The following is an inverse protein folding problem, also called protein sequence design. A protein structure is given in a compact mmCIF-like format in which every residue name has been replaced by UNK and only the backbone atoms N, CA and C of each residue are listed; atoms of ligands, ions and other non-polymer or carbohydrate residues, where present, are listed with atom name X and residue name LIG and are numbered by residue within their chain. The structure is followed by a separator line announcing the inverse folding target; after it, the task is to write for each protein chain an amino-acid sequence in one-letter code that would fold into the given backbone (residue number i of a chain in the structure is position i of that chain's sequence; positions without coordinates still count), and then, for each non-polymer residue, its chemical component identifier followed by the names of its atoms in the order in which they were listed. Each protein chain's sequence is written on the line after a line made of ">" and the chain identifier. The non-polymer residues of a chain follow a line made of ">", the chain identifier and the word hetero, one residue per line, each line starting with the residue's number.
data_IF_278775453108
#
_entry.id   IF_278775453108
#
_cell.length_a   1.000
_cell.length_b   1.000
_cell.length_c   1.000
_cell.angle_alpha   90.00
_cell.angle_beta   90.00
_cell.angle_gamma   90.00
#
_symmetry.space_group_name_H-M   'P 1'
#
loop_
_entity.id
_entity.type
_entity.pdbx_description
1 polymer ?
#
# COMPACT_ATOMS: atom_id res chain seq x y z
N UNK A 1 -10.56 -9.79 -19.68
CA UNK A 1 -10.51 -9.49 -18.54
C UNK A 1 -11.77 -8.89 -17.80
N UNK A 2 -13.08 -9.36 -17.80
CA UNK A 2 -14.03 -8.39 -17.45
C UNK A 2 -13.40 -8.01 -15.47
N UNK A 3 -13.89 -6.34 -16.30
CA UNK A 3 -13.43 -5.17 -14.94
C UNK A 3 -14.95 -4.85 -14.81
N UNK A 4 -15.63 -5.55 -14.19
CA UNK A 4 -16.90 -5.34 -13.61
C UNK A 4 -16.78 -3.77 -13.05
N UNK A 5 -16.98 -2.49 -13.79
CA UNK A 5 -17.03 -1.42 -13.91
C UNK A 5 -18.50 -0.80 -13.66
N UNK A 6 -19.16 -1.15 -12.24
CA UNK A 6 -20.03 0.10 -11.89
C UNK A 6 -21.31 0.60 -12.70
N UNK A 7 -22.23 -0.51 -12.33
CA UNK A 7 -23.42 -0.14 -13.38
C UNK A 7 -23.81 0.85 -12.03
N UNK A 8 -23.91 1.73 -11.98
CA UNK A 8 -24.71 3.08 -11.24
C UNK A 8 -26.36 2.83 -12.44
N UNK A 9 -26.81 2.12 -12.64
CA UNK A 9 -27.89 2.11 -12.93
C UNK A 9 -28.63 2.28 -11.47
N UNK A 10 -29.48 3.59 -11.51
CA UNK A 10 -30.74 3.96 -11.30
C UNK A 10 -30.84 5.17 -9.92
N UNK A 11 -31.36 6.37 -10.40
CA UNK A 11 -31.84 7.36 -9.51
C UNK A 11 -32.64 6.82 -8.82
N UNK A 12 -32.49 5.34 -8.32
CA UNK A 12 -33.47 4.74 -7.35
C UNK A 12 -32.88 3.97 -6.19
N UNK A 13 -32.02 3.81 -6.67
CA UNK A 13 -30.81 2.84 -5.50
C UNK A 13 -30.73 3.79 -4.02
N UNK A 14 -30.64 4.59 -3.74
CA UNK A 14 -30.75 4.52 -1.98
C UNK A 14 -32.26 5.43 -2.37
N UNK A 15 -32.85 5.61 -2.95
CA UNK A 15 -34.80 6.24 -2.46
C UNK A 15 -35.40 4.69 -2.00
N UNK A 16 -34.86 3.58 -2.73
CA UNK A 16 -35.40 2.22 -2.38
C UNK A 16 -34.89 1.81 -0.95
N UNK A 17 -33.49 2.32 -0.65
CA UNK A 17 -32.94 1.48 0.55
C UNK A 17 -33.53 2.06 1.80
N UNK A 18 -34.52 0.61 2.15
CA UNK A 18 -35.31 0.10 3.13
C UNK A 18 -33.77 0.63 4.41
N UNK A 19 -34.49 1.17 5.38
CA UNK A 19 -34.00 1.00 6.92
C UNK A 19 -32.32 0.01 6.86
N UNK A 20 -33.14 -1.43 6.94
CA UNK A 20 -32.17 -2.44 6.76
C UNK A 20 -31.11 -2.69 6.08
N UNK A 21 -31.32 -2.06 4.68
CA UNK A 21 -30.31 -2.26 3.78
C UNK A 21 -29.14 -0.93 3.87
N UNK A 22 -29.28 0.37 4.55
CA UNK A 22 -28.48 1.57 4.56
C UNK A 22 -27.91 0.95 5.68
N UNK A 23 -28.36 0.71 6.74
CA UNK A 23 -27.28 -0.38 7.42
C UNK A 23 -26.16 -1.06 7.51
N UNK A 24 -26.94 -2.08 6.81
CA UNK A 24 -26.01 -2.94 6.33
C UNK A 24 -24.55 -2.25 5.32
N UNK A 25 -24.90 -1.31 4.25
CA UNK A 25 -23.86 -1.04 3.75
C UNK A 25 -22.89 0.13 4.38
N UNK A 26 -23.53 0.64 5.30
CA UNK A 26 -22.73 1.36 6.45
C UNK A 26 -21.92 0.48 6.97
N UNK A 27 -22.19 -0.93 7.47
CA UNK A 27 -20.95 -1.47 8.50
C UNK A 27 -20.13 -2.06 7.45
N UNK A 28 -20.66 -2.51 5.89
CA UNK A 28 -19.68 -2.84 5.10
C UNK A 28 -18.80 -1.98 4.48
N UNK A 29 -19.19 -0.56 4.22
CA UNK A 29 -18.11 0.64 4.41
C UNK A 29 -17.47 0.96 5.78
N UNK A 30 -18.01 0.63 6.76
CA UNK A 30 -16.88 0.70 7.59
C UNK A 30 -15.85 -0.51 7.97
N UNK A 31 -16.31 -1.65 7.73
CA UNK A 31 -15.25 -2.95 7.47
C UNK A 31 -14.40 -2.49 6.24
N UNK A 32 -14.78 -2.23 5.18
CA UNK A 32 -13.74 -1.65 4.09
C UNK A 32 -13.34 -0.92 4.73
N UNK A 33 -13.21 0.52 4.98
CA UNK A 33 -12.73 1.56 5.32
C UNK A 33 -11.20 0.86 6.91
N UNK A 34 -12.08 0.06 7.79
CA UNK A 34 -11.17 -0.23 8.30
C UNK A 34 -9.99 -1.44 7.87
N UNK A 35 -10.55 -2.26 6.82
CA UNK A 35 -9.51 -2.86 6.18
C UNK A 35 -8.66 -2.52 5.27
N UNK A 36 -8.85 -1.04 5.04
CA UNK A 36 -7.71 -0.08 4.05
C UNK A 36 -7.36 0.78 4.83
N UNK A 37 -7.66 1.14 6.03
CA UNK A 37 -7.27 2.31 6.71
C UNK A 37 -5.89 2.71 7.13
N UNK A 38 -5.08 1.31 6.89
CA UNK A 38 -3.11 1.83 6.80
C UNK A 38 -3.09 0.49 6.04
N UNK A 39 -2.78 1.16 4.99
CA UNK A 39 -1.09 1.31 4.42
C UNK A 39 -0.62 2.46 5.03
N UNK A 40 0.79 1.39 5.45
CA UNK A 40 1.46 2.06 6.45
C UNK A 40 2.39 2.79 4.86
N UNK A 41 1.96 3.94 4.54
CA UNK A 41 2.90 4.71 3.74
C UNK A 41 4.36 4.77 3.79
N UNK A 42 4.67 4.49 5.04
CA UNK A 42 5.82 4.26 5.76
C UNK A 42 6.61 3.12 5.42
N UNK A 43 5.99 2.04 5.60
CA UNK A 43 6.77 0.74 5.47
C UNK A 43 6.92 -0.01 4.16
N UNK A 44 6.02 0.52 2.97
CA UNK A 44 6.18 0.71 1.57
C UNK A 44 7.30 1.28 0.92
N UNK A 45 7.54 2.45 1.56
CA UNK A 45 9.06 3.26 1.27
C UNK A 45 10.40 2.66 2.34
N UNK A 46 10.09 2.04 3.08
CA UNK A 46 11.40 1.69 3.77
C UNK A 46 11.81 0.96 3.38
N UNK A 47 11.34 -0.11 2.83
CA UNK A 47 11.68 -1.89 2.70
C UNK A 47 12.17 -1.59 1.10
N UNK A 48 11.40 -1.12 -0.13
CA UNK A 48 12.00 -1.00 -1.35
C UNK A 48 12.57 -0.20 -2.02
N UNK A 49 13.38 0.71 -1.38
CA UNK A 49 14.09 1.63 -1.73
C UNK A 49 15.73 1.75 -0.82
N UNK A 50 15.34 1.22 -0.05
CA UNK A 50 16.16 1.41 0.89
C UNK A 50 17.61 0.66 0.90
N UNK A 51 16.83 -0.64 0.53
CA UNK A 51 17.83 -2.39 0.62
C UNK A 51 18.58 -2.18 -0.53
N UNK A 52 18.04 -1.31 -1.72
CA UNK A 52 18.78 -1.34 -2.67
C UNK A 52 20.14 -0.43 -2.82
N UNK A 53 20.21 0.91 -1.96
CA UNK A 53 21.32 1.38 -2.10
C UNK A 53 22.25 0.85 -0.75
N UNK A 54 21.55 0.27 0.04
CA UNK A 54 22.55 0.26 1.58
C UNK A 54 23.44 -1.45 0.91
N UNK A 55 23.09 -2.42 0.30
CA UNK A 55 24.51 -3.17 -0.18
C UNK A 55 25.20 -3.00 -1.30
N UNK A 56 24.72 -1.74 -2.06
CA UNK A 56 26.08 -1.40 -2.97
C UNK A 56 27.07 -0.27 -2.13
N UNK A 57 26.63 0.33 -0.96
CA UNK A 57 27.17 1.55 -0.22
C UNK A 57 28.33 0.16 0.64
N UNK A 58 27.58 -0.74 1.02
CA UNK A 58 28.23 -1.51 1.72
C UNK A 58 30.08 -2.51 1.18
N UNK A 59 29.53 -2.84 -0.19
CA UNK A 59 30.13 -3.08 -1.17
C UNK A 59 31.64 -2.13 -1.52
N UNK A 60 30.94 -0.96 -1.59
CA UNK A 60 32.31 -0.14 -2.23
C UNK A 60 32.87 -0.03 -0.68
N UNK A 61 32.47 0.56 0.70
CA UNK A 61 33.07 0.71 1.77
C UNK A 61 34.55 -0.54 1.92
N UNK A 62 34.33 -1.73 1.68
CA UNK A 62 35.06 -2.93 2.33
C UNK A 62 35.99 -2.69 0.80
N UNK A 63 35.98 -2.41 -0.28
CA UNK A 63 36.56 -2.75 -0.88
C UNK A 63 37.67 -1.19 -0.93
N UNK A 64 37.22 -0.03 -0.37
CA UNK A 64 38.39 1.01 -0.28
C UNK A 64 38.79 1.17 1.28
N UNK A 65 38.50 -0.15 2.50
CA UNK A 65 39.35 -0.43 3.53
C UNK A 65 40.63 -1.53 2.90
N UNK A 66 40.31 -2.43 1.90
CA UNK A 66 41.03 -3.08 1.36
C UNK A 66 41.94 -2.44 0.76
N UNK A 67 41.81 -1.92 -0.49
CA UNK A 67 42.65 -0.26 -0.98
C UNK A 67 43.61 0.25 0.35
N UNK A 68 43.32 0.84 1.45
CA UNK A 68 44.02 1.66 2.50
C UNK A 68 44.83 0.63 2.94
N UNK A 69 44.19 -0.69 3.34
CA UNK A 69 45.50 -1.42 3.87
C UNK A 69 46.58 -2.13 3.10
N UNK A 70 46.27 -1.65 1.94
CA UNK A 70 47.49 -1.85 0.77
C UNK A 70 48.37 -1.12 0.51
N UNK A 71 47.94 0.23 0.82
CA UNK A 71 48.88 1.42 0.94
C UNK A 71 49.46 1.86 2.25
N UNK A 72 49.01 1.65 3.03
CA UNK A 72 49.34 1.36 4.43
C UNK A 72 50.14 0.55 5.33
#
# INVERSE_FOLDING_TARGET
>A
MERSMINVVSDGALGEMTPTKARHLIEKMASNSQQFSTRNDNAIVIRGVHDVATDADKKLESKLDALVNLVT
#
